data_IF_434101529623
#
_entry.id   IF_434101529623
#
_cell.length_a   1.000
_cell.length_b   1.000
_cell.length_c   1.000
_cell.angle_alpha   90.00
_cell.angle_beta   90.00
_cell.angle_gamma   90.00
#
_symmetry.space_group_name_H-M   'P 1'
#
loop_
_entity.id
_entity.type
_entity.pdbx_description
1 polymer ?
#
# COMPACT_ATOMS: atom_id res chain seq x y z
N UNK A 1 -4.17 -21.19 -23.66
CA UNK A 1 -5.29 -20.56 -23.51
C UNK A 1 -5.04 -19.29 -22.84
N UNK A 2 -4.57 -18.70 -21.35
CA UNK A 2 -4.37 -17.28 -20.80
C UNK A 2 -3.97 -16.33 -21.73
N UNK A 3 -2.53 -16.74 -22.74
CA UNK A 3 -2.35 -15.71 -23.60
C UNK A 3 -3.48 -15.48 -24.33
N UNK A 4 -4.23 -16.06 -24.80
CA UNK A 4 -5.05 -16.45 -26.14
C UNK A 4 -6.45 -15.64 -25.67
N UNK A 5 -6.51 -15.60 -24.72
CA UNK A 5 -8.31 -14.95 -24.02
C UNK A 5 -7.74 -13.68 -23.34
N UNK A 6 -6.85 -13.64 -23.27
CA UNK A 6 -6.57 -12.24 -21.96
C UNK A 6 -6.37 -12.16 -20.72
N UNK A 7 -6.40 -13.79 -20.01
CA UNK A 7 -6.57 -13.60 -18.47
C UNK A 7 -5.42 -13.49 -18.18
N UNK A 8 -5.49 -12.91 -16.71
CA UNK A 8 -4.31 -12.40 -15.90
C UNK A 8 -3.84 -13.48 -15.13
N UNK A 9 -2.87 -14.25 -15.28
CA UNK A 9 -1.94 -15.39 -15.00
C UNK A 9 -1.12 -14.96 -13.29
N UNK A 10 -1.14 -15.67 -12.34
CA UNK A 10 -0.04 -15.18 -11.41
C UNK A 10 0.36 -16.38 -10.87
N UNK A 11 1.68 -16.40 -10.72
CA UNK A 11 3.29 -17.40 -10.19
C UNK A 11 3.10 -17.35 -8.62
N UNK A 12 2.82 -18.19 -8.33
CA UNK A 12 3.30 -18.05 -6.77
C UNK A 12 4.51 -18.62 -6.26
N UNK A 13 5.01 -18.00 -5.19
CA UNK A 13 6.04 -18.69 -4.63
C UNK A 13 7.01 -18.56 -5.86
N UNK A 14 7.61 -18.25 -6.65
CA UNK A 14 8.66 -18.15 -7.70
C UNK A 14 9.99 -18.26 -6.90
N UNK A 15 10.91 -19.45 -6.84
CA UNK A 15 11.96 -19.62 -6.56
C UNK A 15 13.14 -19.43 -7.45
N UNK A 16 14.21 -18.93 -7.55
CA UNK A 16 15.43 -18.68 -7.71
C UNK A 16 15.66 -19.15 -9.41
N UNK A 17 14.60 -20.03 -10.17
CA UNK A 17 15.03 -20.78 -11.40
C UNK A 17 13.48 -20.25 -11.79
N UNK A 18 13.56 -19.29 -13.05
CA UNK A 18 12.77 -18.74 -14.12
C UNK A 18 12.69 -19.96 -15.31
N UNK A 19 11.48 -20.78 -15.85
CA UNK A 19 12.17 -21.40 -17.10
C UNK A 19 11.77 -20.25 -18.35
N UNK A 20 13.07 -20.99 -19.07
CA UNK A 20 13.02 -20.14 -20.19
C UNK A 20 11.73 -20.02 -21.05
N UNK A 21 10.94 -21.13 -21.04
CA UNK A 21 10.05 -21.19 -21.67
C UNK A 21 9.01 -19.81 -21.87
N UNK A 22 8.68 -19.32 -20.55
CA UNK A 22 8.21 -18.10 -20.42
C UNK A 22 8.71 -16.53 -21.22
N UNK A 23 10.20 -16.94 -21.83
CA UNK A 23 10.81 -15.53 -22.07
C UNK A 23 10.37 -14.45 -23.18
N UNK A 24 9.52 -15.09 -23.93
CA UNK A 24 9.46 -14.63 -25.11
C UNK A 24 8.15 -13.78 -24.32
N UNK A 25 7.16 -14.46 -23.70
CA UNK A 25 6.30 -13.77 -22.78
C UNK A 25 6.61 -12.42 -21.52
N UNK A 26 7.74 -12.47 -21.10
CA UNK A 26 8.40 -12.08 -20.12
C UNK A 26 8.87 -10.58 -21.24
N UNK A 27 9.68 -10.83 -22.02
CA UNK A 27 10.32 -9.90 -23.24
C UNK A 27 9.04 -8.93 -23.75
N UNK A 28 7.73 -9.55 -23.92
CA UNK A 28 7.08 -9.23 -24.49
C UNK A 28 6.96 -9.25 -26.17
N UNK A 29 8.03 -10.31 -26.30
CA UNK A 29 8.41 -10.86 -28.12
C UNK A 29 7.20 -11.10 -29.21
N UNK A 30 5.98 -9.95 -29.24
CA UNK A 30 4.97 -10.32 -29.74
C UNK A 30 5.39 -10.24 -31.71
N UNK A 31 4.51 -11.22 -32.38
CA UNK A 31 5.10 -11.17 -33.58
C UNK A 31 3.92 -10.79 -34.32
N UNK A 32 3.84 -10.31 -35.22
CA UNK A 32 2.70 -9.99 -36.17
C UNK A 32 3.05 -10.16 -37.64
N UNK A 33 2.56 -10.96 -37.89
CA UNK A 33 2.25 -11.64 -39.33
C UNK A 33 0.89 -11.79 -40.34
N UNK A 34 0.48 -11.56 -41.00
CA UNK A 34 -0.71 -10.80 -41.88
C UNK A 34 -1.48 -10.61 -40.95
N UNK A 35 -1.07 -9.79 -39.99
CA UNK A 35 -2.27 -9.28 -39.12
C UNK A 35 -2.70 -10.12 -37.77
N UNK A 36 -2.04 -11.48 -38.18
CA UNK A 36 -1.78 -12.34 -36.47
C UNK A 36 -1.13 -12.03 -35.81
N UNK A 37 -1.42 -11.67 -34.46
CA UNK A 37 -0.25 -11.23 -33.26
C UNK A 37 -0.42 -12.42 -32.36
N UNK A 38 0.51 -13.23 -32.92
CA UNK A 38 1.29 -14.43 -31.57
C UNK A 38 2.15 -14.32 -30.89
N UNK A 39 3.17 -15.15 -30.05
CA UNK A 39 3.87 -15.29 -29.39
C UNK A 39 4.20 -16.76 -29.16
N UNK A 40 5.86 -16.89 -29.52
CA UNK A 40 6.32 -18.63 -29.13
C UNK A 40 6.68 -18.75 -28.05
N UNK A 41 5.88 -19.88 -27.30
CA UNK A 41 5.93 -20.02 -25.96
C UNK A 41 6.31 -21.63 -26.47
N UNK A 42 7.73 -21.56 -25.82
CA UNK A 42 8.84 -23.14 -25.58
C UNK A 42 8.71 -23.56 -27.58
N UNK A 43 8.21 -24.45 -28.04
CA UNK A 43 7.48 -24.86 -29.70
C UNK A 43 6.92 -24.49 -30.20
N UNK A 44 5.76 -23.99 -29.54
CA UNK A 44 4.33 -23.60 -29.75
C UNK A 44 3.78 -21.95 -30.15
N UNK A 45 3.87 -21.51 -31.30
CA UNK A 45 2.80 -20.48 -31.77
C UNK A 45 1.56 -20.12 -30.91
N UNK A 46 1.10 -19.44 -30.30
CA UNK A 46 0.51 -18.84 -28.85
C UNK A 46 -0.84 -17.75 -29.40
N UNK A 47 -1.84 -17.61 -30.26
CA UNK A 47 -2.42 -16.30 -30.19
C UNK A 47 -2.10 -15.23 -29.08
N UNK A 48 -1.68 -13.87 -29.34
CA UNK A 48 -1.78 -12.94 -28.35
C UNK A 48 -2.67 -11.85 -28.08
N UNK A 49 -3.43 -11.83 -26.70
CA UNK A 49 -4.06 -11.24 -26.59
C UNK A 49 -2.96 -9.86 -25.46
N UNK A 50 -3.69 -9.00 -26.41
CA UNK A 50 -3.18 -7.14 -25.27
C UNK A 50 -3.72 -7.14 -23.97
N UNK A 51 -4.79 -7.64 -23.46
CA UNK A 51 -5.02 -7.77 -22.22
C UNK A 51 -4.67 -8.36 -21.42
N UNK A 52 -3.37 -9.36 -21.55
CA UNK A 52 -2.88 -10.48 -21.39
C UNK A 52 -1.89 -9.84 -19.91
N UNK A 53 -1.81 -10.33 -18.64
CA UNK A 53 -1.21 -10.01 -17.69
C UNK A 53 -0.28 -11.21 -17.16
N UNK A 54 0.44 -10.76 -16.94
CA UNK A 54 1.89 -11.99 -16.18
C UNK A 54 2.21 -11.11 -14.78
N UNK A 55 2.10 -11.81 -13.48
CA UNK A 55 2.66 -11.96 -12.08
C UNK A 55 3.34 -12.89 -12.16
N UNK A 56 4.16 -12.60 -11.27
CA UNK A 56 5.38 -13.38 -10.88
C UNK A 56 5.26 -13.31 -9.50
N UNK A 57 5.18 -13.78 -8.51
CA UNK A 57 5.36 -13.39 -6.60
C UNK A 57 6.44 -14.37 -6.51
N UNK A 58 7.49 -13.69 -5.33
CA UNK A 58 8.64 -14.83 -4.46
C UNK A 58 8.15 -14.28 -2.75
N UNK A 59 8.49 -15.04 -2.10
CA UNK A 59 8.40 -14.97 -0.50
C UNK A 59 10.36 -14.62 -0.57
N UNK A 60 11.30 -14.58 -1.31
CA UNK A 60 12.16 -14.25 -0.73
C UNK A 60 12.70 -13.07 -0.75
N UNK A 61 13.15 -12.41 0.00
CA UNK A 61 13.41 -10.73 0.13
C UNK A 61 14.34 -10.32 -0.82
N UNK A 62 15.21 -11.13 -0.83
CA UNK A 62 16.88 -11.37 -2.04
C UNK A 62 16.55 -12.17 -2.98
N UNK A 63 15.40 -12.76 -3.86
CA UNK A 63 15.84 -13.61 -4.76
C UNK A 63 17.17 -13.44 -5.56
N UNK A 64 17.46 -14.36 -6.05
CA UNK A 64 18.64 -14.63 -6.81
C UNK A 64 18.41 -15.08 -8.46
N UNK A 65 17.51 -13.98 -9.04
CA UNK A 65 17.29 -14.31 -10.56
C UNK A 65 18.45 -13.90 -11.51
N UNK A 66 18.49 -14.46 -12.64
CA UNK A 66 19.24 -13.95 -13.34
C UNK A 66 19.20 -12.20 -14.01
N UNK A 67 19.96 -12.11 -13.84
CA UNK A 67 19.84 -10.21 -14.67
C UNK A 67 19.27 -9.82 -15.70
N UNK A 68 18.74 -11.20 -16.54
CA UNK A 68 18.35 -11.09 -17.56
C UNK A 68 16.86 -10.86 -17.42
N UNK A 69 16.27 -11.97 -16.20
CA UNK A 69 15.00 -11.34 -16.17
C UNK A 69 14.65 -10.39 -15.12
N UNK A 70 15.61 -9.31 -14.85
CA UNK A 70 15.68 -8.07 -14.05
C UNK A 70 15.51 -6.58 -15.06
N UNK A 71 15.77 -7.30 -16.49
CA UNK A 71 15.96 -6.70 -17.73
C UNK A 71 14.71 -6.59 -18.72
N UNK A 72 14.18 -8.06 -18.23
CA UNK A 72 12.98 -8.26 -18.92
C UNK A 72 11.71 -8.02 -18.29
N UNK A 73 11.55 -7.93 -16.84
CA UNK A 73 10.44 -7.89 -16.06
C UNK A 73 10.55 -6.77 -14.93
N UNK A 74 9.21 -5.70 -14.90
CA UNK A 74 9.48 -4.83 -13.68
C UNK A 74 9.01 -5.26 -12.21
N UNK A 75 10.27 -5.67 -11.30
CA UNK A 75 10.17 -5.52 -9.94
C UNK A 75 9.73 -4.81 -9.08
N UNK A 76 8.69 -5.05 -8.33
CA UNK A 76 8.11 -4.53 -7.22
C UNK A 76 8.52 -4.89 -5.85
N UNK A 77 8.95 -4.33 -5.21
CA UNK A 77 9.15 -4.79 -3.83
C UNK A 77 8.25 -4.06 -2.65
N UNK A 78 7.69 -5.10 -2.77
CA UNK A 78 6.42 -5.64 -1.37
C UNK A 78 7.24 -5.93 0.09
N UNK A 79 8.52 -5.59 0.37
CA UNK A 79 8.84 -5.57 1.84
C UNK A 79 8.25 -4.81 2.39
N UNK A 80 7.86 -5.46 4.06
CA UNK A 80 7.01 -4.12 4.39
C UNK A 80 8.04 -3.12 5.02
N UNK A 81 8.47 -1.75 5.10
CA UNK A 81 9.51 -0.69 5.18
C UNK A 81 9.00 -0.14 6.82
N UNK A 82 9.81 0.17 7.61
CA UNK A 82 9.47 0.86 8.89
C UNK A 82 8.18 2.11 9.05
N UNK A 83 8.57 2.62 7.92
CA UNK A 83 7.56 4.18 7.63
C UNK A 83 6.22 3.80 7.37
N UNK A 84 6.21 2.71 6.65
CA UNK A 84 5.30 1.78 5.98
C UNK A 84 4.17 1.08 7.31
N UNK A 85 5.18 0.64 7.95
CA UNK A 85 4.36 -0.58 9.10
C UNK A 85 4.29 0.59 10.29
N UNK A 86 4.51 1.87 10.55
CA UNK A 86 4.43 2.78 11.64
C UNK A 86 3.14 3.10 11.02
N UNK A 87 2.88 3.70 9.64
CA UNK A 87 1.65 4.41 9.16
C UNK A 87 0.53 3.95 9.32
N UNK A 88 1.05 1.93 9.12
CA UNK A 88 -0.35 1.37 9.66
C UNK A 88 -0.70 0.82 10.87
N UNK A 89 0.16 0.93 11.79
CA UNK A 89 0.18 0.95 13.27
C UNK A 89 -0.39 1.97 13.17
N UNK A 90 -0.30 3.76 13.04
CA UNK A 90 -1.03 4.56 13.44
C UNK A 90 -2.46 4.50 13.10
N UNK A 91 -2.79 4.11 11.83
CA UNK A 91 -4.36 3.69 11.86
C UNK A 91 -4.88 3.18 12.37
N UNK A 92 -4.07 1.51 13.05
CA UNK A 92 -4.63 1.03 13.78
C UNK A 92 -4.74 1.53 14.93
N UNK A 93 -4.35 1.95 15.85
CA UNK A 93 -4.57 2.82 16.89
C UNK A 93 -5.33 3.90 16.87
N UNK A 94 -5.30 4.36 16.26
CA UNK A 94 -6.13 5.49 15.97
C UNK A 94 -7.73 4.98 15.99
N UNK A 95 -7.90 3.97 14.84
CA UNK A 95 -9.07 3.27 14.89
C UNK A 95 -9.64 2.84 16.38
N UNK A 96 -8.35 2.46 17.11
CA UNK A 96 -8.91 1.79 18.69
C UNK A 96 -9.37 2.84 19.22
N UNK A 97 -8.66 3.90 19.47
CA UNK A 97 -8.69 4.87 20.52
C UNK A 97 -9.86 6.04 20.04
N UNK A 98 -9.78 6.32 18.76
CA UNK A 98 -10.66 7.83 17.73
C UNK A 98 -10.87 6.84 16.80
N UNK A 99 -12.13 6.06 16.87
CA UNK A 99 -13.10 5.43 15.49
C UNK A 99 -13.41 6.78 15.24
N UNK A 100 -14.34 7.40 15.50
CA UNK A 100 -14.52 9.11 14.49
C UNK A 100 -13.98 9.62 14.10
N UNK A 101 -12.39 9.88 14.05
CA UNK A 101 -11.27 10.46 13.36
C UNK A 101 -10.96 9.67 12.13
N UNK A 102 -10.82 8.65 12.41
CA UNK A 102 -10.53 7.59 11.06
C UNK A 102 -11.80 7.37 10.10
N UNK A 103 -12.75 7.63 10.69
CA UNK A 103 -13.96 7.32 9.90
C UNK A 103 -14.21 8.91 9.05
N UNK A 104 -13.95 9.94 9.64
CA UNK A 104 -14.07 10.96 9.05
C UNK A 104 -13.02 11.01 7.90
N UNK A 105 -11.93 10.17 8.47
CA UNK A 105 -10.74 10.35 7.42
C UNK A 105 -11.07 9.57 5.84
N UNK A 106 -11.23 8.02 6.50
CA UNK A 106 -12.13 7.67 5.52
C UNK A 106 -12.90 8.04 4.49
N UNK A 107 -14.06 8.72 4.88
CA UNK A 107 -15.30 9.71 4.15
C UNK A 107 -14.36 10.25 3.16
N UNK A 108 -13.17 11.31 3.81
CA UNK A 108 -12.85 12.52 3.46
C UNK A 108 -12.28 11.62 2.31
N UNK A 109 -10.88 10.50 1.93
CA UNK A 109 -10.78 10.24 1.02
C UNK A 109 -11.62 10.27 -0.05
N UNK A 110 -12.71 8.96 0.05
CA UNK A 110 -13.68 8.64 -0.69
C UNK A 110 -14.53 10.02 -1.35
N UNK A 111 -14.60 10.85 -0.63
CA UNK A 111 -15.19 12.39 -1.32
C UNK A 111 -14.31 12.74 -2.45
N UNK A 112 -13.02 12.72 -1.55
CA UNK A 112 -11.76 13.74 -2.20
C UNK A 112 -11.65 12.56 -3.78
N UNK A 113 -11.66 11.54 -3.92
CA UNK A 113 -11.36 10.46 -4.70
C UNK A 113 -12.98 11.16 -6.24
N UNK A 114 -13.87 10.82 -5.39
CA UNK A 114 -14.91 11.36 -6.39
C UNK A 114 -14.95 12.61 -6.30
N UNK A 115 -14.60 13.63 -5.47
CA UNK A 115 -14.75 14.78 -6.66
C UNK A 115 -13.56 14.90 -7.93
N UNK A 116 -12.34 14.40 -7.37
CA UNK A 116 -11.17 14.61 -8.20
C UNK A 116 -11.69 13.65 -9.78
N UNK A 117 -12.42 12.39 -9.46
CA UNK A 117 -12.88 11.93 -11.00
C UNK A 117 -14.05 12.86 -11.35
N UNK A 118 -14.73 13.24 -10.72
CA UNK A 118 -15.87 14.37 -11.18
C UNK A 118 -14.85 15.85 -12.27
N UNK A 119 -14.09 16.31 -11.74
CA UNK A 119 -13.37 17.72 -11.57
C UNK A 119 -12.83 17.31 -13.61
N UNK A 120 -12.15 15.89 -13.66
CA UNK A 120 -11.52 15.50 -14.90
C UNK A 120 -12.67 15.44 -15.66
N UNK A 121 -13.82 14.35 -15.35
CA UNK A 121 -15.07 14.77 -16.00
C UNK A 121 -15.30 15.07 -16.79
N UNK A 122 -15.93 16.74 -15.68
CA UNK A 122 -16.32 18.28 -16.60
C UNK A 122 -15.04 18.53 -16.93
N UNK A 123 -13.78 18.49 -17.25
CA UNK A 123 -12.94 19.41 -17.56
C UNK A 123 -12.80 18.31 -19.26
N UNK A 124 -12.97 16.96 -19.25
CA UNK A 124 -13.21 15.87 -20.37
C UNK A 124 -14.02 16.33 -21.31
N UNK A 125 -15.39 16.82 -20.59
CA UNK A 125 -16.82 17.39 -21.27
C UNK A 125 -16.51 18.34 -21.60
N UNK A 126 -15.55 19.34 -21.31
CA UNK A 126 -15.66 21.13 -21.45
C UNK A 126 -14.53 20.80 -22.61
N UNK A 127 -13.84 20.32 -23.22
CA UNK A 127 -12.84 19.71 -24.05
C UNK A 127 -13.51 19.31 -24.91
N UNK A 128 -14.02 18.59 -24.89
CA UNK A 128 -15.16 17.71 -26.06
C UNK A 128 -15.68 18.01 -26.74
N UNK A 129 -16.68 19.02 -25.95
CA UNK A 129 -17.88 20.66 -26.60
C UNK A 129 -16.87 21.40 -27.10
N UNK A 130 -15.89 21.88 -26.92
CA UNK A 130 -14.92 22.81 -28.10
C UNK A 130 -14.73 21.75 -28.80
N UNK A 131 -14.04 20.99 -28.45
CA UNK A 131 -13.54 20.87 -30.16
C UNK A 131 -14.26 19.73 -31.73
N UNK A 132 -15.88 19.09 -30.50
CA UNK A 132 -16.99 19.02 -31.84
C UNK A 132 -17.96 20.05 -31.80
N UNK A 133 -17.28 21.05 -31.64
CA UNK A 133 -18.66 22.54 -32.24
C UNK A 133 -17.89 22.68 -33.33
N UNK A 134 -18.53 22.79 -34.70
CA UNK A 134 -18.22 23.20 -35.64
C UNK A 134 -19.15 24.33 -36.33
N UNK A 135 -18.71 25.78 -36.96
CA UNK A 135 -19.10 26.71 -36.90
C UNK A 135 -18.70 27.88 -35.94
N UNK A 136 -19.71 28.85 -35.75
CA UNK A 136 -19.53 30.23 -35.57
C UNK A 136 -19.78 29.99 -33.52
N UNK A 137 -19.41 29.85 -32.80
CA UNK A 137 -19.41 29.28 -31.28
C UNK A 137 -19.94 30.73 -30.75
N UNK A 138 -19.83 31.65 -30.99
CA UNK A 138 -20.53 32.81 -30.73
C UNK A 138 -21.75 32.73 -30.91
N UNK A 139 -22.70 32.45 -31.63
CA UNK A 139 -24.14 31.55 -32.19
C UNK A 139 -24.58 30.72 -31.58
N UNK A 140 -23.66 30.07 -30.74
CA UNK A 140 -24.51 28.78 -30.20
C UNK A 140 -25.03 29.01 -29.11
N UNK A 141 -25.85 29.41 -28.44
CA UNK A 141 -26.31 29.48 -27.14
C UNK A 141 -26.20 28.70 -25.95
N UNK A 142 -26.69 27.55 -26.71
CA UNK A 142 -26.58 26.04 -25.91
C UNK A 142 -25.26 25.87 -25.48
N UNK A 143 -24.11 25.97 -26.70
CA UNK A 143 -22.84 25.56 -26.25
C UNK A 143 -22.42 26.03 -24.76
N UNK A 144 -22.56 27.81 -25.04
CA UNK A 144 -22.53 28.61 -23.87
C UNK A 144 -23.00 28.61 -22.55
N UNK A 145 -24.45 28.23 -22.77
CA UNK A 145 -25.12 27.66 -21.41
C UNK A 145 -24.21 26.50 -20.77
N UNK A 146 -24.23 25.38 -21.48
CA UNK A 146 -23.64 24.15 -21.31
C UNK A 146 -22.23 24.39 -21.13
N UNK A 147 -21.13 25.15 -21.59
CA UNK A 147 -19.72 25.78 -21.04
C UNK A 147 -19.58 26.93 -19.48
N UNK A 148 -20.96 27.39 -19.84
CA UNK A 148 -20.85 28.32 -18.19
C UNK A 148 -21.15 27.36 -17.40
N UNK A 149 -22.57 26.52 -17.10
CA UNK A 149 -22.80 25.63 -16.52
C UNK A 149 -21.32 24.58 -16.11
N UNK A 150 -20.84 23.76 -16.97
CA UNK A 150 -19.92 23.15 -16.65
C UNK A 150 -18.28 23.80 -16.07
N UNK A 151 -17.94 24.99 -15.89
CA UNK A 151 -16.73 25.60 -15.78
C UNK A 151 -17.84 26.41 -13.81
N UNK A 152 -18.87 26.50 -14.19
CA UNK A 152 -18.89 26.74 -12.91
C UNK A 152 -19.01 25.61 -11.61
N UNK A 153 -19.67 24.57 -12.37
CA UNK A 153 -19.76 23.17 -11.22
C UNK A 153 -18.32 22.71 -11.16
N UNK A 154 -17.40 22.76 -11.91
CA UNK A 154 -16.15 23.03 -12.07
C UNK A 154 -15.57 23.57 -10.73
N UNK A 155 -15.18 25.09 -10.86
CA UNK A 155 -14.98 25.68 -9.61
C UNK A 155 -15.67 25.48 -8.13
N UNK A 156 -16.51 25.01 -7.96
CA UNK A 156 -17.48 24.36 -7.17
C UNK A 156 -16.81 23.48 -6.27
N UNK A 157 -16.35 22.33 -7.71
CA UNK A 157 -15.93 20.84 -7.27
C UNK A 157 -13.82 21.00 -6.55
N UNK A 158 -13.99 21.94 -7.32
CA UNK A 158 -12.30 22.78 -6.97
C UNK A 158 -12.04 23.45 -5.66
N UNK A 159 -13.25 24.02 -5.33
CA UNK A 159 -13.16 24.72 -4.14
C UNK A 159 -13.55 23.52 -3.05
N UNK A 160 -14.44 22.49 -3.39
CA UNK A 160 -14.73 21.46 -2.03
C UNK A 160 -13.33 20.79 -2.30
N UNK A 161 -12.51 20.51 -3.11
CA UNK A 161 -11.34 19.85 -2.88
C UNK A 161 -10.23 20.55 -2.35
N UNK A 162 -10.16 21.85 -2.11
CA UNK A 162 -8.95 22.72 -1.08
C UNK A 162 -9.91 22.58 -0.29
N UNK A 163 -10.53 22.57 0.25
CA UNK A 163 -11.71 22.63 1.59
C UNK A 163 -11.17 21.39 2.42
N UNK A 164 -11.51 20.57 1.53
CA UNK A 164 -11.08 19.17 1.88
C UNK A 164 -9.90 18.51 2.00
N UNK A 165 -8.57 19.36 1.56
CA UNK A 165 -7.61 19.57 1.64
C UNK A 165 -6.93 20.03 2.97
N UNK A 166 -7.24 21.10 3.49
CA UNK A 166 -7.48 21.92 4.62
C UNK A 166 -7.60 21.18 5.80
N UNK A 167 -9.08 20.02 5.41
CA UNK A 167 -9.47 19.28 6.51
C UNK A 167 -8.72 17.93 6.86
N UNK A 168 -8.34 17.68 5.54
CA UNK A 168 -7.21 16.45 5.59
C UNK A 168 -5.85 16.77 6.49
N UNK A 169 -5.36 17.73 6.66
CA UNK A 169 -4.19 18.38 7.22
C UNK A 169 -4.58 18.17 8.59
N UNK A 170 -5.49 18.77 8.74
CA UNK A 170 -5.85 18.86 10.63
C UNK A 170 -6.17 17.42 11.15
N UNK A 171 -7.11 16.38 9.96
CA UNK A 171 -7.04 15.29 10.45
C UNK A 171 -6.10 15.05 10.78
N UNK A 172 -4.67 14.50 10.04
CA UNK A 172 -3.57 14.21 10.20
C UNK A 172 -2.71 15.02 11.24
N UNK A 173 -3.05 16.36 11.49
CA UNK A 173 -2.76 16.82 13.17
C UNK A 173 -2.87 16.14 13.99
N UNK A 174 -3.93 15.53 14.23
CA UNK A 174 -4.78 14.69 15.25
C UNK A 174 -4.36 13.61 15.26
N UNK A 175 -4.51 12.90 14.17
CA UNK A 175 -3.94 11.36 14.02
C UNK A 175 -2.32 11.32 14.81
N UNK A 176 -1.10 12.36 14.07
CA UNK A 176 -0.23 12.55 14.75
C UNK A 176 0.38 12.30 16.13
N UNK A 177 -0.67 13.01 17.09
CA UNK A 177 -0.78 12.54 18.08
C UNK A 177 -0.88 11.39 18.70
N UNK A 178 -0.80 10.46 18.03
CA UNK A 178 -0.92 8.95 18.27
C UNK A 178 0.60 8.39 17.97
N UNK A 179 1.45 9.07 17.06
CA UNK A 179 1.98 8.21 16.09
C UNK A 179 2.86 7.58 17.30
N UNK A 180 3.60 8.33 18.48
CA UNK A 180 4.04 7.94 19.29
C UNK A 180 4.37 6.30 19.67
N UNK A 181 3.26 5.93 19.85
CA UNK A 181 2.71 4.29 19.99
C UNK A 181 3.29 3.42 19.01
N UNK A 182 2.62 4.20 17.44
CA UNK A 182 3.14 3.35 16.65
C UNK A 182 4.32 3.05 16.25
N UNK A 183 5.54 4.39 16.11
CA UNK A 183 6.98 4.22 15.71
C UNK A 183 7.28 2.81 17.02
N UNK A 184 6.99 3.32 18.43
CA UNK A 184 7.41 2.02 19.38
C UNK A 184 7.08 0.64 19.04
N UNK A 185 5.37 0.88 18.04
CA UNK A 185 5.17 -0.72 17.50
C UNK A 185 5.72 -1.62 16.64
N UNK A 186 6.35 -0.45 15.22
CA UNK A 186 6.97 -0.59 13.91
C UNK A 186 8.85 -1.11 14.94
N UNK A 187 9.07 -0.07 15.73
CA UNK A 187 10.48 -0.49 16.42
C UNK A 187 10.60 -2.04 16.68
N UNK A 188 9.75 -2.84 17.69
CA UNK A 188 9.32 -3.92 18.50
C UNK A 188 8.89 -4.76 17.33
N UNK A 189 7.94 -4.63 15.88
CA UNK A 189 7.86 -5.73 15.08
C UNK A 189 9.60 -6.13 14.55
N UNK A 190 9.99 -4.81 13.90
CA UNK A 190 11.37 -5.01 13.27
C UNK A 190 12.50 -5.60 14.41
N UNK A 191 12.21 -5.43 15.63
CA UNK A 191 13.14 -6.21 16.94
C UNK A 191 12.54 -7.83 16.82
N UNK A 192 11.39 -8.17 16.72
CA UNK A 192 10.79 -9.37 16.59
C UNK A 192 11.27 -10.33 15.40
N UNK A 193 10.96 -9.74 14.17
CA UNK A 193 11.33 -10.47 12.91
C UNK A 193 12.88 -10.35 12.67
N UNK A 194 13.88 -9.44 13.53
CA UNK A 194 14.81 -9.65 12.72
C UNK A 194 15.31 -10.81 13.46
N UNK A 195 15.06 -11.34 14.60
CA UNK A 195 14.97 -12.60 15.59
C UNK A 195 15.55 -13.81 14.53
N UNK A 196 15.21 -13.89 13.22
CA UNK A 196 14.97 -14.82 12.21
C UNK A 196 17.04 -14.75 11.86
N UNK A 197 17.51 -13.79 11.97
CA UNK A 197 18.96 -14.08 11.63
C UNK A 197 19.39 -14.90 12.62
N UNK A 198 18.88 -14.91 13.63
CA UNK A 198 19.79 -15.28 15.08
C UNK A 198 19.56 -17.13 14.92
N UNK A 199 18.07 -17.49 14.54
CA UNK A 199 17.45 -18.82 14.22
C UNK A 199 16.82 -18.44 13.50
N UNK A 200 16.65 -19.38 12.06
CA UNK A 200 15.51 -19.77 11.06
C UNK A 200 14.34 -20.19 11.41
N UNK A 201 14.35 -20.57 12.45
CA UNK A 201 12.63 -21.05 13.37
C UNK A 201 11.59 -19.51 14.08
N UNK A 202 12.74 -18.41 14.51
CA UNK A 202 11.91 -17.26 14.70
C UNK A 202 11.64 -16.63 13.73
N UNK A 203 10.48 -17.18 13.02
CA UNK A 203 9.57 -16.50 11.56
C UNK A 203 8.44 -15.85 12.85
N UNK A 204 7.97 -14.81 12.52
CA UNK A 204 6.40 -14.27 12.82
C UNK A 204 6.26 -13.37 11.54
N UNK A 205 4.96 -13.41 11.62
CA UNK A 205 4.15 -12.83 11.14
C UNK A 205 3.82 -11.85 10.98
N UNK A 206 3.82 -10.51 10.37
CA UNK A 206 2.75 -9.22 10.56
C UNK A 206 1.27 -9.45 11.27
N UNK A 207 0.33 -10.40 10.37
CA UNK A 207 -0.80 -10.57 10.84
C UNK A 207 -0.91 -10.95 12.91
N UNK A 208 0.23 -12.09 12.90
CA UNK A 208 -0.19 -12.45 14.13
C UNK A 208 0.83 -10.96 15.33
N UNK A 209 1.60 -10.76 14.69
CA UNK A 209 2.16 -9.36 15.43
C UNK A 209 1.11 -8.21 15.57
N UNK A 210 -0.07 -7.90 14.62
CA UNK A 210 -0.94 -6.86 14.25
C UNK A 210 -2.05 -7.25 15.55
N UNK A 211 -2.50 -8.72 16.17
CA UNK A 211 -3.69 -8.97 17.01
C UNK A 211 -2.64 -9.17 18.27
N UNK A 212 -1.36 -9.21 18.50
CA UNK A 212 -0.57 -8.73 20.18
C UNK A 212 -0.49 -7.46 19.99
N UNK A 213 -0.72 -6.27 18.88
CA UNK A 213 -0.76 -5.03 19.35
C UNK A 213 -2.23 -5.10 19.96
N UNK A 214 -3.50 -5.19 18.61
CA UNK A 214 -4.20 -4.72 18.96
C UNK A 214 -4.92 -5.26 20.47
N UNK A 215 -4.75 -6.18 20.74
CA UNK A 215 -4.77 -7.13 22.12
C UNK A 215 -4.23 -5.70 23.16
N UNK A 216 -2.98 -5.58 23.20
CA UNK A 216 -2.06 -4.49 23.82
C UNK A 216 -3.01 -3.30 23.83
N UNK A 217 -3.25 -2.51 22.73
CA UNK A 217 -4.24 -1.61 22.92
C UNK A 217 -5.92 -1.73 23.85
N UNK A 218 -6.45 -3.21 23.75
CA UNK A 218 -7.14 -2.84 24.77
C UNK A 218 -6.59 -3.30 26.05
N UNK A 219 -6.04 -3.99 26.41
CA UNK A 219 -5.43 -4.72 27.49
C UNK A 219 -4.67 -3.39 28.53
N UNK A 220 -4.32 -2.23 28.06
CA UNK A 220 -3.39 -1.22 28.53
C UNK A 220 -4.42 0.18 29.21
N UNK A 221 -4.42 0.31 30.06
CA UNK A 221 -5.21 0.91 31.62
C UNK A 221 -5.19 2.34 30.67
N UNK A 222 -6.82 2.60 30.72
CA UNK A 222 -7.18 3.64 30.20
C UNK A 222 -6.57 4.82 30.98
N UNK A 223 -6.67 6.28 29.99
CA UNK A 223 -6.38 7.54 31.06
C UNK A 223 -7.60 8.72 30.30
N UNK A 224 -7.32 10.01 30.91
CA UNK A 224 -7.96 11.07 30.15
C UNK A 224 -6.95 11.62 29.52
N UNK A 225 -5.73 11.80 30.13
CA UNK A 225 -4.57 12.56 29.68
C UNK A 225 -4.07 11.84 28.40
N UNK A 226 -4.51 11.79 27.13
CA UNK A 226 -3.64 11.46 25.92
C UNK A 226 -1.98 10.81 26.11
N UNK A 227 -1.08 11.88 26.76
CA UNK A 227 0.13 11.59 27.11
C UNK A 227 0.79 10.50 27.96
N UNK A 228 -0.81 10.17 29.21
CA UNK A 228 -0.68 8.84 30.04
C UNK A 228 -1.13 8.27 29.25
N UNK A 229 -1.91 7.45 28.70
CA UNK A 229 -3.25 7.08 27.58
C UNK A 229 -1.89 6.41 26.85
N UNK A 230 -0.71 6.93 26.14
CA UNK A 230 0.08 6.63 25.09
C UNK A 230 1.14 5.72 25.87
N UNK A 231 1.95 6.34 27.36
CA UNK A 231 2.72 5.66 28.32
C UNK A 231 2.03 4.61 28.52
N UNK A 232 0.98 4.11 28.70
CA UNK A 232 -0.01 3.09 29.43
C UNK A 232 -0.21 1.92 28.00
N UNK A 233 0.02 2.58 27.35
CA UNK A 233 0.01 1.48 25.69
C UNK A 233 1.50 1.14 25.45
N UNK A 234 2.05 2.17 25.23
CA UNK A 234 3.56 2.17 24.60
C UNK A 234 4.71 0.50 25.99
N UNK A 235 4.02 1.13 27.23
CA UNK A 235 4.44 -0.04 28.38
C UNK A 235 3.91 -1.68 27.88
N UNK A 236 2.40 -1.53 28.20
CA UNK A 236 1.87 -2.65 27.80
C UNK A 236 1.92 -3.46 26.91
N UNK A 237 2.00 -2.63 25.20
CA UNK A 237 2.66 -3.38 24.05
C UNK A 237 4.02 -3.66 24.27
N UNK A 238 4.90 -3.01 24.96
CA UNK A 238 6.82 -3.36 25.00
C UNK A 238 6.75 -4.61 26.20
N UNK A 239 5.59 -5.10 27.04
CA UNK A 239 5.90 -6.33 27.69
C UNK A 239 5.08 -7.32 26.88
N UNK A 240 3.79 -7.53 26.60
CA UNK A 240 3.21 -8.57 25.33
C UNK A 240 3.98 -8.91 24.59
N UNK A 241 4.55 -7.55 23.60
CA UNK A 241 5.71 -8.15 22.38
C UNK A 241 6.64 -9.02 23.35
N UNK A 242 7.51 -8.33 24.14
CA UNK A 242 8.39 -9.42 24.89
C UNK A 242 8.03 -10.34 25.30
N UNK A 243 7.10 -10.78 25.80
CA UNK A 243 6.39 -12.24 26.28
C UNK A 243 6.01 -13.19 24.96
N UNK A 244 5.18 -12.49 23.82
CA UNK A 244 5.21 -13.20 23.25
C UNK A 244 6.19 -13.59 21.92
N UNK A 245 7.76 -12.94 22.01
CA UNK A 245 8.15 -13.61 21.27
C UNK A 245 9.45 -14.62 22.26
N UNK A 246 9.06 -13.96 23.48
CA UNK A 246 9.96 -14.92 24.73
C UNK A 246 9.04 -16.66 24.73
N UNK A 247 7.97 -17.02 24.24
CA UNK A 247 6.83 -18.44 23.96
C UNK A 247 7.53 -18.65 22.68
N UNK A 248 8.50 -18.46 22.31
CA UNK A 248 8.78 -19.18 21.04
C UNK A 248 10.31 -19.11 21.17
N UNK A 249 10.81 -18.57 22.16
CA UNK A 249 12.53 -18.44 21.92
C UNK A 249 12.94 -19.51 23.39
N UNK A 250 14.35 -20.05 22.24
CA UNK A 250 15.15 -20.79 23.47
C UNK A 250 15.64 -19.78 24.35
N UNK A 251 15.76 -20.09 25.71
CA UNK A 251 16.24 -19.33 27.10
C UNK A 251 17.26 -18.88 26.86
N UNK A 252 18.60 -19.55 26.04
CA UNK A 252 19.70 -18.70 25.49
C UNK A 252 19.55 -17.32 24.73
N UNK A 253 18.37 -17.63 24.35
CA UNK A 253 18.21 -16.17 23.20
C UNK A 253 17.35 -14.99 24.01
N UNK A 254 16.91 -15.25 24.91
CA UNK A 254 15.49 -14.11 25.46
C UNK A 254 16.57 -13.03 25.75
N UNK A 255 17.90 -12.95 26.25
CA UNK A 255 18.52 -11.87 27.09
C UNK A 255 19.11 -11.18 25.86
N UNK A 256 19.35 -11.73 24.53
CA UNK A 256 19.69 -11.06 23.32
C UNK A 256 18.40 -10.44 22.53
N UNK A 257 17.43 -10.73 23.01
CA UNK A 257 15.72 -9.89 22.38
C UNK A 257 16.06 -9.01 23.39
N UNK A 258 16.13 -8.92 24.46
CA UNK A 258 15.87 -7.49 25.63
C UNK A 258 16.63 -6.82 25.19
N UNK A 259 18.21 -7.00 24.87
CA UNK A 259 18.76 -6.12 24.42
C UNK A 259 18.79 -5.83 23.25
N UNK A 260 18.13 -6.31 21.98
CA UNK A 260 18.10 -6.05 20.90
C UNK A 260 16.86 -5.02 20.97
N UNK A 261 15.85 -5.07 21.34
CA UNK A 261 14.47 -4.01 22.03
C UNK A 261 15.16 -2.95 22.31
N UNK A 262 16.13 -2.97 23.81
CA UNK A 262 16.50 -1.99 24.48
C UNK A 262 17.36 -0.97 23.35
N UNK A 263 18.15 -1.59 22.60
CA UNK A 263 19.56 -1.13 21.77
C UNK A 263 18.33 -0.31 20.50
N UNK A 264 17.71 -1.32 19.87
CA UNK A 264 16.52 -0.33 19.02
C UNK A 264 15.77 0.91 19.06
N UNK A 265 14.83 0.54 20.48
CA UNK A 265 14.57 1.64 20.94
C UNK A 265 15.44 2.87 21.49
N UNK A 266 16.40 2.73 21.91
CA UNK A 266 17.25 3.75 22.08
C UNK A 266 18.10 4.36 20.96
N UNK A 267 18.10 3.68 19.87
CA UNK A 267 18.46 4.39 18.48
C UNK A 267 17.34 4.98 17.93
N UNK A 268 16.13 4.74 17.98
CA UNK A 268 14.99 5.39 17.73
C UNK A 268 14.72 6.54 18.57
N UNK A 269 14.87 6.88 19.69
CA UNK A 269 15.13 7.83 20.39
C UNK A 269 16.32 9.22 20.43
N UNK A 270 17.58 8.66 19.59
CA UNK A 270 18.69 9.84 19.22
C UNK A 270 19.40 8.75 20.25
#
# INVERSE_FOLDING_TARGET
MALMYGYPVLFEDVDDYIDPVIDNVLSKDVQVVSGRKFIVLGDKEVDFDPNFRLYLTTKFANPKFDPAVFAKAMVINYTVTQIGLEDQLLSVVVRSERPDLEQQRESLIAQTSENKQLLQQLEDSLLRELATSTGNMLDNVELIETLENTKTKAAAVSEQLQLSAETSKDIEKLRNGYRPVAVRGAVLFFALSDMSSVNSMYQYALAAYLDVFGYSLRKSVPDTVLAKRLNNIIKTLTENVYCYGCTGFFERHKLLFSFQIATKLAKSNG
#
